data_IF_601151832008
#
_entry.id   IF_601151832008
#
_cell.length_a   1.000
_cell.length_b   1.000
_cell.length_c   1.000
_cell.angle_alpha   90.00
_cell.angle_beta   90.00
_cell.angle_gamma   90.00
#
_symmetry.space_group_name_H-M   'P 1'
#
loop_
_entity.id
_entity.type
_entity.pdbx_description
1 polymer ?
#
# COMPACT_ATOMS: atom_id res chain seq x y z
N UNK A 1 -14.05 -6.31 -20.13
CA UNK A 1 -13.21 -6.45 -18.89
C UNK A 1 -12.89 -4.20 -19.01
N UNK A 2 -13.50 -3.71 -17.86
CA UNK A 2 -13.35 -2.29 -17.71
C UNK A 2 -11.78 -2.04 -17.53
N UNK A 3 -11.07 -2.27 -18.25
CA UNK A 3 -9.15 -1.79 -18.30
C UNK A 3 -8.83 -0.80 -17.38
N UNK A 4 -9.87 0.26 -17.44
CA UNK A 4 -9.93 1.71 -17.07
C UNK A 4 -10.17 1.51 -14.76
N UNK A 5 -10.22 0.49 -14.66
CA UNK A 5 -10.61 0.61 -13.32
C UNK A 5 -9.32 -0.12 -12.37
N UNK A 6 -8.75 -0.99 -13.11
CA UNK A 6 -7.50 -1.76 -12.52
C UNK A 6 -6.47 -0.08 -12.72
N UNK A 7 -6.14 0.26 -14.15
CA UNK A 7 -5.61 1.63 -13.80
C UNK A 7 -5.70 2.84 -13.12
N UNK A 8 -6.85 2.80 -12.27
CA UNK A 8 -7.54 3.89 -11.69
C UNK A 8 -6.68 3.97 -10.03
N UNK A 9 -7.10 2.49 -9.94
CA UNK A 9 -6.74 1.91 -8.50
C UNK A 9 -5.67 1.71 -8.51
N UNK A 10 -4.84 1.42 -9.34
CA UNK A 10 -3.38 0.89 -9.75
C UNK A 10 -2.14 2.31 -9.53
N UNK A 11 -2.87 3.53 -9.87
CA UNK A 11 -2.57 4.51 -9.57
C UNK A 11 -2.60 5.45 -8.37
N UNK A 12 -4.02 5.18 -8.01
CA UNK A 12 -3.68 5.78 -6.37
C UNK A 12 -2.86 5.36 -5.49
N UNK A 13 -2.96 3.84 -5.61
CA UNK A 13 -1.64 2.94 -4.75
C UNK A 13 -0.36 3.79 -4.65
N UNK A 14 0.28 4.05 -5.50
CA UNK A 14 1.40 4.51 -6.10
C UNK A 14 1.81 5.67 -6.24
N UNK A 15 0.96 6.61 -6.04
CA UNK A 15 1.08 8.22 -6.33
C UNK A 15 0.93 8.65 -4.21
N UNK A 16 1.06 8.39 -3.67
CA UNK A 16 1.03 8.75 -2.44
C UNK A 16 2.89 8.51 -1.52
N UNK A 17 3.50 7.59 -2.30
CA UNK A 17 5.55 7.72 -2.23
C UNK A 17 5.98 8.17 -3.47
N UNK A 18 5.58 9.29 -3.23
CA UNK A 18 7.18 9.94 -3.83
C UNK A 18 7.74 9.92 -5.50
N UNK A 19 7.80 10.99 -5.62
CA UNK A 19 8.22 11.32 -7.55
C UNK A 19 9.67 10.64 -7.56
N UNK A 20 9.77 10.32 -8.53
CA UNK A 20 10.71 9.73 -9.44
C UNK A 20 11.36 8.76 -9.37
N UNK A 21 11.38 7.55 -10.36
CA UNK A 21 12.66 7.60 -10.86
C UNK A 21 12.18 6.77 -12.35
N UNK A 22 12.62 7.11 -13.75
CA UNK A 22 13.56 6.37 -14.70
C UNK A 22 12.76 5.32 -15.81
N UNK A 23 12.52 5.49 -16.89
CA UNK A 23 12.34 5.06 -18.16
C UNK A 23 13.34 3.89 -18.13
N UNK A 24 13.50 2.50 -17.42
CA UNK A 24 14.15 1.19 -17.31
C UNK A 24 13.78 0.54 -18.79
N UNK A 25 14.55 -0.27 -19.51
CA UNK A 25 13.94 -0.90 -20.81
C UNK A 25 13.38 -2.38 -20.09
N UNK A 26 12.37 -2.76 -20.39
CA UNK A 26 11.72 -4.01 -20.56
C UNK A 26 12.50 -4.97 -21.61
N UNK A 27 13.63 -5.51 -20.55
CA UNK A 27 14.09 -6.49 -21.03
C UNK A 27 13.41 -8.06 -21.34
N UNK A 28 13.55 -8.77 -22.50
CA UNK A 28 12.33 -9.94 -22.12
C UNK A 28 13.32 -10.69 -20.73
N UNK A 29 13.06 -10.53 -19.43
CA UNK A 29 13.21 -11.64 -18.37
C UNK A 29 12.47 -12.57 -18.86
N UNK A 30 13.06 -13.95 -18.75
CA UNK A 30 12.42 -15.15 -18.49
C UNK A 30 10.95 -15.28 -17.46
N UNK A 31 10.15 -15.55 -17.98
CA UNK A 31 8.76 -15.86 -16.85
C UNK A 31 9.27 -16.42 -15.47
N UNK A 32 9.72 -17.78 -15.66
CA UNK A 32 10.34 -18.65 -14.51
C UNK A 32 11.27 -17.75 -13.98
N UNK A 33 12.12 -17.19 -14.34
CA UNK A 33 13.12 -16.15 -13.50
C UNK A 33 12.76 -14.98 -12.68
N UNK A 34 11.34 -14.42 -12.93
CA UNK A 34 10.08 -13.38 -12.45
C UNK A 34 9.62 -14.10 -11.31
N UNK A 35 9.13 -15.36 -11.15
CA UNK A 35 8.66 -16.22 -10.30
C UNK A 35 9.50 -16.32 -8.75
N UNK A 36 10.79 -17.19 -9.24
CA UNK A 36 11.47 -17.24 -8.27
C UNK A 36 12.14 -15.96 -7.77
N UNK A 37 12.41 -14.72 -8.09
CA UNK A 37 12.60 -13.64 -7.62
C UNK A 37 11.20 -13.24 -6.88
N UNK A 38 10.07 -13.26 -7.27
CA UNK A 38 8.84 -13.08 -6.50
C UNK A 38 8.97 -14.00 -5.28
N UNK A 39 9.34 -15.04 -5.00
CA UNK A 39 9.06 -16.08 -4.30
C UNK A 39 10.10 -15.74 -2.99
N UNK A 40 11.47 -15.20 -3.38
CA UNK A 40 12.66 -14.63 -2.69
C UNK A 40 11.90 -13.44 -2.04
N UNK A 41 11.67 -12.15 -2.85
CA UNK A 41 11.35 -11.29 -2.23
C UNK A 41 10.16 -11.32 -0.99
N UNK A 42 9.05 -12.29 -1.19
CA UNK A 42 8.25 -13.15 -0.62
C UNK A 42 8.80 -13.05 0.89
N UNK A 43 9.46 -14.14 0.30
CA UNK A 43 10.47 -14.88 2.07
C UNK A 43 10.99 -13.50 2.86
N UNK A 44 11.96 -12.87 1.93
CA UNK A 44 12.45 -11.55 2.88
C UNK A 44 11.69 -10.43 3.34
N UNK A 45 10.50 -10.45 2.90
CA UNK A 45 9.18 -9.46 3.27
C UNK A 45 8.60 -10.04 4.35
N UNK A 46 8.34 -11.69 4.74
CA UNK A 46 8.20 -12.16 5.62
C UNK A 46 8.72 -12.12 6.82
N UNK A 47 10.19 -12.40 6.04
CA UNK A 47 11.10 -12.27 7.71
C UNK A 47 11.57 -11.27 8.27
N UNK A 48 11.42 -9.82 7.41
CA UNK A 48 11.63 -8.66 7.79
C UNK A 48 10.45 -7.52 8.45
N UNK A 49 8.87 -8.60 8.41
CA UNK A 49 7.91 -7.76 8.57
C UNK A 49 7.13 -8.71 10.02
N UNK A 50 7.55 -10.13 10.20
CA UNK A 50 7.80 -10.92 11.15
C UNK A 50 9.09 -10.24 12.10
N UNK A 51 10.28 -9.58 12.15
CA UNK A 51 11.36 -8.81 12.70
C UNK A 51 10.93 -7.41 13.44
N UNK A 52 9.73 -6.75 12.41
CA UNK A 52 9.66 -5.38 12.75
C UNK A 52 8.39 -5.30 13.55
N UNK A 53 7.37 -6.08 13.42
CA UNK A 53 6.37 -6.40 14.41
C UNK A 53 7.03 -6.88 15.92
N UNK A 54 8.47 -7.10 15.97
CA UNK A 54 8.75 -7.50 16.94
C UNK A 54 9.90 -6.35 17.66
N UNK A 55 9.97 -5.36 17.34
CA UNK A 55 10.68 -4.01 17.28
C UNK A 55 9.91 -3.42 18.53
N UNK A 56 10.39 -3.05 19.49
CA UNK A 56 10.35 -2.16 20.56
C UNK A 56 10.30 -1.11 20.28
N UNK A 57 9.24 -0.05 20.90
CA UNK A 57 8.78 1.40 20.77
C UNK A 57 8.51 2.03 22.10
N UNK A 58 9.23 1.62 22.80
CA UNK A 58 9.43 2.60 24.21
C UNK A 58 9.96 3.95 24.70
N UNK A 59 11.11 3.88 23.62
CA UNK A 59 11.86 5.35 24.16
C UNK A 59 11.91 5.71 22.34
N UNK A 60 12.19 7.18 22.32
CA UNK A 60 12.33 7.45 21.45
C UNK A 60 13.08 7.08 19.77
N UNK A 61 14.37 6.66 20.64
CA UNK A 61 15.60 5.82 19.37
C UNK A 61 14.78 4.68 19.24
N UNK A 62 14.06 4.13 19.62
CA UNK A 62 13.42 3.09 19.15
C UNK A 62 12.04 3.45 18.13
N UNK A 63 11.36 4.37 18.33
CA UNK A 63 10.30 4.55 17.63
C UNK A 63 10.99 4.99 16.82
N UNK A 64 12.21 5.67 16.47
CA UNK A 64 12.66 6.48 15.09
C UNK A 64 13.64 5.02 14.26
N UNK A 65 13.83 4.30 14.67
CA UNK A 65 13.98 2.96 14.36
C UNK A 65 13.23 2.24 14.18
N UNK A 66 11.86 2.37 14.71
CA UNK A 66 10.77 1.35 14.04
C UNK A 66 10.63 2.17 13.40
N UNK A 67 10.36 3.56 12.51
CA UNK A 67 9.91 4.14 11.32
C UNK A 67 10.81 4.30 10.43
N UNK A 68 11.89 4.33 10.84
CA UNK A 68 13.34 3.78 9.39
C UNK A 68 12.73 2.08 9.05
N UNK A 69 12.88 1.79 9.89
CA UNK A 69 12.69 0.16 9.16
C UNK A 69 10.96 0.09 8.71
N UNK A 70 9.77 0.21 9.42
CA UNK A 70 8.41 0.30 8.04
C UNK A 70 8.81 1.17 7.06
N UNK A 71 9.69 2.18 7.15
CA UNK A 71 9.91 2.86 5.45
C UNK A 71 10.87 1.48 4.79
N UNK A 72 11.79 0.63 5.52
CA UNK A 72 12.53 -0.23 4.51
C UNK A 72 11.07 -1.31 4.38
N UNK A 73 10.54 -1.66 4.69
CA UNK A 73 9.58 -2.53 5.16
C UNK A 73 8.83 -2.33 4.08
N UNK A 74 8.04 -1.14 4.13
CA UNK A 74 7.42 -0.40 2.84
C UNK A 74 7.66 -0.45 1.38
N UNK A 75 9.12 -0.13 1.28
CA UNK A 75 9.99 -0.21 -0.16
C UNK A 75 10.31 -1.68 -0.76
N UNK A 76 10.32 -2.81 0.20
CA UNK A 76 9.90 -3.78 -0.33
C UNK A 76 8.69 -4.31 -0.74
N UNK A 77 7.78 -3.95 0.03
CA UNK A 77 6.62 -4.88 -0.29
C UNK A 77 6.20 -3.75 -1.73
N UNK A 78 6.29 -2.41 -1.75
CA UNK A 78 6.60 -1.87 -3.42
C UNK A 78 6.95 -2.74 -4.62
N UNK A 79 8.59 -3.59 -4.52
CA UNK A 79 8.95 -3.76 -5.38
C UNK A 79 8.32 -5.10 -5.54
N UNK A 80 7.70 -5.80 -4.32
CA UNK A 80 7.14 -7.29 -4.31
C UNK A 80 6.09 -7.15 -5.45
N UNK A 81 5.91 -6.45 -5.12
CA UNK A 81 4.35 -5.61 -5.74
C UNK A 81 4.24 -5.61 -6.92
N UNK A 82 5.32 -4.71 -7.22
CA UNK A 82 5.45 -4.21 -9.33
C UNK A 82 5.82 -5.65 -9.63
N UNK A 83 6.52 -6.51 -9.17
CA UNK A 83 7.28 -8.15 -9.79
C UNK A 83 5.85 -8.96 -9.52
N UNK A 84 5.31 -9.01 -8.62
CA UNK A 84 3.86 -9.61 -8.71
C UNK A 84 2.51 -9.45 -9.78
N UNK A 85 2.53 -7.88 -9.91
CA UNK A 85 1.87 -7.15 -11.02
C UNK A 85 2.71 -7.81 -12.57
N UNK A 86 3.75 -7.53 -12.29
CA UNK A 86 4.37 -8.14 -14.25
C UNK A 86 4.71 -9.22 -14.58
N UNK A 87 4.31 -10.57 -13.36
CA UNK A 87 4.04 -11.96 -13.41
C UNK A 87 2.66 -12.10 -13.89
N UNK A 88 1.78 -12.02 -12.59
CA UNK A 88 0.34 -12.04 -13.06
C UNK A 88 -0.76 -10.72 -12.96
N UNK A 89 -0.74 -10.30 -14.05
CA UNK A 89 -1.71 -8.91 -14.29
C UNK A 89 -2.84 -9.23 -13.58
N UNK A 90 -3.65 -10.16 -13.90
CA UNK A 90 -5.07 -10.48 -13.38
C UNK A 90 -5.14 -11.16 -12.42
N UNK A 91 -4.38 -10.98 -11.74
CA UNK A 91 -4.65 -11.18 -9.85
C UNK A 91 -5.18 -10.41 -9.22
N UNK A 92 -6.52 -10.75 -9.42
CA UNK A 92 -7.50 -9.65 -8.62
C UNK A 92 -7.90 -10.25 -7.40
N UNK A 93 -7.50 -11.56 -7.15
CA UNK A 93 -7.98 -11.60 -5.25
C UNK A 93 -6.74 -10.89 -4.55
N UNK A 94 -5.64 -10.97 -4.94
CA UNK A 94 -4.65 -9.87 -4.68
C UNK A 94 -4.91 -8.25 -4.44
N UNK A 95 -5.30 -7.74 -5.46
CA UNK A 95 -5.73 -6.47 -5.89
C UNK A 95 -7.04 -6.26 -4.87
N UNK A 96 -8.07 -6.98 -4.43
CA UNK A 96 -9.47 -7.01 -3.15
C UNK A 96 -8.79 -6.77 -2.15
N UNK A 97 -7.56 -7.63 -2.06
CA UNK A 97 -6.80 -7.56 -0.51
C UNK A 97 -5.78 -6.16 -0.33
N UNK A 98 -5.45 -5.91 -1.58
CA UNK A 98 -4.72 -4.79 -1.08
C UNK A 98 -5.23 -3.25 -0.81
N UNK A 99 -6.69 -3.36 -1.98
CA UNK A 99 -7.93 -2.09 -1.61
C UNK A 99 -7.77 -2.42 -0.07
N UNK A 100 -8.67 -3.48 0.31
CA UNK A 100 -9.20 -3.20 2.06
C UNK A 100 -7.89 -2.96 2.91
N UNK A 101 -6.51 -3.07 2.71
CA UNK A 101 -5.85 -3.10 3.49
C UNK A 101 -5.28 -1.39 3.15
N UNK A 102 -5.54 -0.93 1.97
CA UNK A 102 -5.25 0.61 2.21
C UNK A 102 -6.55 1.30 2.54
N UNK A 103 -7.36 0.69 2.68
CA UNK A 103 -8.76 1.10 3.51
C UNK A 103 -8.39 1.59 4.51
N UNK A 104 -7.98 0.61 5.29
CA UNK A 104 -7.51 -0.11 6.30
C UNK A 104 -6.54 0.97 7.03
N UNK A 105 -5.62 1.04 6.58
CA UNK A 105 -4.05 2.47 6.73
C UNK A 105 -4.75 3.80 6.82
N UNK A 106 -5.62 3.77 5.35
CA UNK A 106 -6.12 5.30 5.74
C UNK A 106 -7.29 5.58 7.05
N UNK A 107 -7.81 4.83 7.62
CA UNK A 107 -8.89 4.67 8.41
C UNK A 107 -7.85 4.61 9.65
N UNK A 108 -6.51 4.46 9.94
CA UNK A 108 -6.12 3.99 11.05
C UNK A 108 -4.96 5.58 11.38
N UNK A 109 -4.87 5.95 9.80
CA UNK A 109 -4.37 7.68 9.88
C UNK A 109 -5.51 8.66 9.42
N UNK A 110 -6.43 8.43 9.92
CA UNK A 110 -8.06 9.05 10.34
C UNK A 110 -7.32 9.24 11.39
N UNK A 111 -7.31 8.10 12.45
CA UNK A 111 -7.20 8.30 13.95
C UNK A 111 -6.05 9.12 14.70
N UNK A 112 -4.91 8.90 14.12
CA UNK A 112 -3.90 9.10 14.57
C UNK A 112 -3.95 11.08 13.98
N UNK A 113 -4.27 11.44 13.13
CA UNK A 113 -4.35 12.86 12.60
C UNK A 113 -5.90 13.78 13.62
N UNK A 114 -6.73 12.71 14.38
CA UNK A 114 -7.50 13.70 15.10
C UNK A 114 -6.56 13.08 16.65
N UNK A 115 -6.10 12.47 16.84
CA UNK A 115 -5.53 12.44 18.21
C UNK A 115 -4.24 13.28 17.92
N UNK A 116 -3.40 14.14 17.14
CA UNK A 116 -2.33 14.70 16.93
C UNK A 116 -3.24 16.29 16.77
N UNK A 117 -4.12 16.16 16.20
CA UNK A 117 -5.39 17.81 16.25
C UNK A 117 -5.16 17.89 17.71
N UNK A 118 -5.69 16.88 18.68
CA UNK A 118 -5.90 17.20 19.93
C UNK A 118 -4.99 17.74 20.70
N UNK A 119 -3.64 17.24 20.09
CA UNK A 119 -2.29 17.55 21.15
C UNK A 119 -1.62 18.32 20.68
N UNK A 120 -1.59 19.00 19.61
CA UNK A 120 -1.39 19.97 18.88
C UNK A 120 -2.10 21.36 18.80
N UNK A 121 -3.01 21.36 19.02
CA UNK A 121 -4.54 22.44 18.95
C UNK A 121 -4.61 22.72 17.63
N UNK A 122 -4.36 22.05 16.35
CA UNK A 122 -4.37 22.46 15.05
C UNK A 122 -5.15 21.96 14.20
N UNK A 123 -6.33 22.62 13.51
CA UNK A 123 -7.34 22.23 13.43
C UNK A 123 -7.08 21.84 11.55
N UNK A 124 -6.05 21.89 11.00
CA UNK A 124 -5.60 21.38 9.73
C UNK A 124 -5.57 20.12 9.80
N UNK A 125 -4.86 19.45 11.48
CA UNK A 125 -5.06 18.17 11.27
C UNK A 125 -6.77 17.37 10.90
N UNK A 126 -7.65 18.09 10.88
CA UNK A 126 -9.01 17.85 11.36
C UNK A 126 -9.54 17.41 9.96
N UNK A 127 -9.15 18.85 9.25
CA UNK A 127 -9.71 19.05 8.12
C UNK A 127 -8.66 17.72 7.18
N UNK A 128 -7.74 17.67 7.47
CA UNK A 128 -6.73 16.50 6.47
C UNK A 128 -7.86 14.92 6.65
N UNK A 129 -7.86 14.81 8.33
CA UNK A 129 -8.80 13.47 8.32
C UNK A 129 -10.39 13.37 7.65
N UNK A 130 -10.69 14.46 8.16
CA UNK A 130 -12.26 14.53 6.42
C UNK A 130 -11.87 14.68 5.57
N UNK A 131 -10.83 14.88 4.90
CA UNK A 131 -10.58 14.60 3.38
C UNK A 131 -10.18 12.96 3.12
N UNK A 132 -9.32 12.52 3.88
CA UNK A 132 -8.86 10.87 3.95
C UNK A 132 -10.53 10.23 4.21
N UNK A 133 -11.16 10.98 5.10
CA UNK A 133 -12.35 9.97 5.18
C UNK A 133 -13.05 10.08 4.04
N UNK A 134 -13.37 11.00 3.23
CA UNK A 134 -14.06 11.24 1.92
C UNK A 134 -13.65 9.98 0.70
N UNK A 135 -12.40 9.88 1.09
CA UNK A 135 -11.39 9.13 -0.15
C UNK A 135 -11.58 7.72 0.23
N UNK A 136 -11.82 7.35 1.43
CA UNK A 136 -12.46 5.92 1.92
C UNK A 136 -13.79 5.79 1.41
N UNK A 137 -14.50 6.39 1.80
CA UNK A 137 -16.05 6.37 1.15
C UNK A 137 -15.90 6.25 -0.65
N UNK A 138 -15.20 6.60 -0.84
CA UNK A 138 -15.22 6.62 -2.15
C UNK A 138 -14.49 5.38 -2.74
N UNK A 139 -13.56 4.92 -2.14
CA UNK A 139 -12.94 3.71 -2.66
C UNK A 139 -13.79 2.20 -1.89
N UNK A 140 -14.55 2.36 -0.79
CA UNK A 140 -15.74 1.51 -0.74
C UNK A 140 -16.53 1.32 -1.63
N UNK A 141 -17.04 2.39 -1.96
CA UNK A 141 -18.08 2.61 -3.13
C UNK A 141 -17.93 2.24 -4.53
N UNK A 142 -16.46 2.16 -5.05
CA UNK A 142 -15.67 2.02 -5.71
C UNK A 142 -15.65 0.00 -5.91
N UNK A 143 -15.15 0.01 -5.12
CA UNK A 143 -14.95 -1.59 -4.53
C UNK A 143 -16.25 -2.29 -4.70
N UNK A 144 -17.66 -1.90 -4.10
CA UNK A 144 -18.66 -2.27 -4.47
C UNK A 144 -18.71 -2.29 -5.53
N UNK A 145 -19.09 -1.41 -6.10
CA UNK A 145 -19.60 -1.31 -7.67
C UNK A 145 -18.51 -2.43 -8.74
N UNK A 146 -17.07 -3.06 -8.36
CA UNK A 146 -16.70 -3.71 -9.17
C UNK A 146 -17.47 -4.69 -8.77
N UNK A 147 -17.48 -5.37 -7.43
CA UNK A 147 -17.92 -6.92 -6.84
C UNK A 147 -19.33 -7.07 -7.66
N UNK A 148 -19.91 -5.95 -7.80
CA UNK A 148 -21.31 -5.85 -7.69
C UNK A 148 -21.49 -6.24 -9.75
N UNK A 149 -20.58 -5.29 -10.50
CA UNK A 149 -20.33 -5.95 -12.25
C UNK A 149 -19.69 -7.05 -12.40
N UNK A 150 -19.24 -7.59 -11.17
CA UNK A 150 -19.00 -9.30 -11.35
C UNK A 150 -19.95 -10.46 -11.37
N UNK A 151 -20.91 -10.03 -10.82
CA UNK A 151 -22.30 -11.08 -11.01
C UNK A 151 -23.05 -10.52 -11.67
N UNK A 152 -22.88 -10.09 -13.27
CA UNK A 152 -23.15 -10.28 -14.48
C UNK A 152 -22.38 -11.30 -15.27
#
# INVERSE_FOLDING_TARGET
>A
MNKKFALIATALCCVVALGVIGTSAIAKVDPSAKLAKLAELEAEFAAKQKKFNAMPNQTKEEQDAVVAEGKRLKQLDIEKEKLRRETDPDDEAHFLVQLDSCILGMGTGVVELKARAEREQNPEFLKQAEEIKKEIERFKKEKQAYLNGKKQ
#
